data_IF_067049624483
#
_entry.id   IF_067049624483
#
_cell.length_a   1.000
_cell.length_b   1.000
_cell.length_c   1.000
_cell.angle_alpha   90.00
_cell.angle_beta   90.00
_cell.angle_gamma   90.00
#
_symmetry.space_group_name_H-M   'P 1'
#
loop_
_entity.id
_entity.type
_entity.pdbx_description
1 polymer ?
#
# COMPACT_ATOMS: atom_id res chain seq x y z
N UNK A 1 2.49 -4.76 -11.74
CA UNK A 1 3.76 -3.96 -11.35
C UNK A 1 3.68 -3.44 -10.13
N UNK A 2 3.86 -4.21 -9.21
CA UNK A 2 4.19 -3.17 -8.10
C UNK A 2 5.65 -2.43 -7.88
N UNK A 3 5.26 -0.91 -8.19
CA UNK A 3 5.58 0.13 -7.91
C UNK A 3 6.80 0.10 -6.87
N UNK A 4 7.61 0.33 -6.60
CA UNK A 4 8.73 0.73 -5.62
C UNK A 4 8.17 1.25 -4.38
N UNK A 5 7.26 2.78 -5.06
CA UNK A 5 6.60 3.82 -4.43
C UNK A 5 5.52 3.02 -3.78
N UNK A 6 4.67 2.40 -4.26
CA UNK A 6 3.95 1.64 -3.58
C UNK A 6 4.24 1.06 -1.92
N UNK A 7 5.31 -0.32 -2.31
CA UNK A 7 5.67 -0.68 -0.36
C UNK A 7 5.72 0.56 0.17
N UNK A 8 6.37 1.61 -0.30
CA UNK A 8 7.00 2.77 0.68
C UNK A 8 5.49 3.61 1.14
N UNK A 9 4.74 3.62 0.27
CA UNK A 9 3.14 3.98 0.89
C UNK A 9 2.30 3.39 1.20
N UNK A 10 2.34 1.91 1.67
CA UNK A 10 2.06 0.97 2.59
C UNK A 10 2.81 1.20 3.99
N UNK A 11 3.95 1.07 4.05
CA UNK A 11 4.30 1.53 5.38
C UNK A 11 4.03 2.77 5.72
N UNK A 12 4.12 3.73 5.00
CA UNK A 12 3.26 5.19 5.49
C UNK A 12 1.79 5.04 5.89
N UNK A 13 1.38 4.09 5.34
CA UNK A 13 -0.41 3.90 5.65
C UNK A 13 0.04 3.06 6.96
N UNK A 14 0.57 2.60 7.33
CA UNK A 14 1.32 1.64 8.48
C UNK A 14 1.09 2.29 9.70
N UNK A 15 1.94 3.06 9.62
CA UNK A 15 2.40 4.09 10.84
C UNK A 15 3.44 5.34 10.37
N UNK A 16 3.29 6.14 11.13
CA UNK A 16 4.45 7.58 10.74
C UNK A 16 5.56 7.24 10.52
N UNK A 17 6.17 6.72 9.78
CA UNK A 17 7.48 6.95 9.82
C UNK A 17 7.82 8.26 9.24
N UNK A 18 9.19 8.29 9.93
CA UNK A 18 9.92 9.38 8.90
C UNK A 18 10.72 9.16 7.86
N UNK A 19 11.09 10.21 7.09
CA UNK A 19 11.67 9.98 5.65
C UNK A 19 12.75 9.33 6.03
N UNK A 20 13.63 9.38 6.67
CA UNK A 20 15.18 8.65 6.95
C UNK A 20 14.40 6.87 6.86
N UNK A 21 13.55 6.62 8.04
CA UNK A 21 12.94 5.30 8.38
C UNK A 21 12.37 4.54 7.22
N UNK A 22 11.35 5.56 6.35
CA UNK A 22 11.17 4.95 4.90
C UNK A 22 12.30 4.88 3.72
N UNK A 23 13.00 5.79 3.83
CA UNK A 23 14.51 5.78 3.31
C UNK A 23 15.07 3.92 3.05
N UNK A 24 15.41 4.16 4.87
CA UNK A 24 15.88 2.87 5.16
C UNK A 24 14.94 1.16 4.27
N UNK A 25 13.47 1.66 4.81
CA UNK A 25 13.17 0.38 4.72
C UNK A 25 12.96 0.51 2.96
N UNK A 26 12.98 1.47 2.17
CA UNK A 26 13.58 1.44 0.56
C UNK A 26 14.86 0.58 0.26
N UNK A 27 15.69 0.83 1.17
CA UNK A 27 16.88 0.32 0.75
C UNK A 27 16.72 -1.11 0.89
N UNK A 28 16.34 -1.17 2.11
CA UNK A 28 16.63 -2.97 2.45
C UNK A 28 15.47 -3.39 1.96
N UNK A 29 14.37 -2.63 0.98
CA UNK A 29 13.31 -3.66 0.27
C UNK A 29 13.88 -4.29 -1.25
N UNK A 30 14.91 -2.95 -1.57
CA UNK A 30 15.74 -3.33 -3.38
C UNK A 30 17.07 -4.32 -2.34
N UNK A 31 17.49 -4.53 -1.54
CA UNK A 31 18.02 -5.50 -0.96
C UNK A 31 17.95 -6.74 -1.28
N UNK A 32 16.00 -7.14 -0.20
CA UNK A 32 15.93 -8.40 -0.27
C UNK A 32 15.25 -8.63 -1.64
N UNK A 33 15.12 -7.91 -2.60
CA UNK A 33 14.91 -8.05 -3.61
C UNK A 33 15.75 -8.95 -4.79
N UNK A 34 16.62 -8.20 -4.39
CA UNK A 34 18.32 -8.77 -5.20
C UNK A 34 18.27 -10.03 -4.15
N UNK A 35 18.20 -10.51 -3.06
CA UNK A 35 18.61 -11.55 -2.69
C UNK A 35 17.17 -13.04 -2.50
N UNK A 36 16.26 -12.49 -3.92
CA UNK A 36 15.50 -13.28 -4.21
C UNK A 36 15.60 -13.19 -5.98
N UNK A 37 16.84 -12.64 -6.17
CA UNK A 37 17.19 -12.77 -7.91
C UNK A 37 16.10 -11.79 -8.58
N UNK A 38 15.59 -10.93 -8.28
CA UNK A 38 14.56 -9.85 -8.66
C UNK A 38 15.15 -8.51 -8.36
N UNK A 39 15.24 -7.78 -9.55
CA UNK A 39 15.86 -7.04 -10.18
C UNK A 39 15.14 -5.79 -10.53
N UNK A 40 15.64 -4.46 -11.54
CA UNK A 40 14.73 -3.33 -12.30
C UNK A 40 14.94 -4.36 -13.51
N UNK A 41 15.00 -4.82 -14.03
CA UNK A 41 14.88 -5.73 -15.06
C UNK A 41 13.72 -6.91 -15.33
N UNK A 42 13.33 -7.23 -13.91
CA UNK A 42 12.50 -8.50 -13.68
C UNK A 42 11.36 -8.11 -13.92
N UNK A 43 10.49 -8.83 -14.83
CA UNK A 43 9.19 -8.90 -15.19
C UNK A 43 8.60 -9.93 -14.18
N UNK A 44 8.23 -9.11 -13.32
CA UNK A 44 7.06 -9.73 -12.45
C UNK A 44 6.13 -9.83 -12.42
N UNK A 45 5.35 -9.92 -13.83
CA UNK A 45 4.43 -10.93 -13.87
C UNK A 45 4.40 -12.16 -14.42
N UNK A 46 5.60 -12.58 -14.66
CA UNK A 46 6.00 -14.08 -14.99
C UNK A 46 6.65 -14.85 -13.64
N UNK A 47 6.68 -14.12 -12.41
CA UNK A 47 7.24 -14.31 -11.02
C UNK A 47 6.09 -15.18 -10.74
N UNK A 48 6.10 -16.67 -10.31
CA UNK A 48 5.21 -16.92 -9.63
C UNK A 48 4.84 -16.63 -8.07
N UNK A 49 4.25 -16.44 -7.52
CA UNK A 49 3.46 -15.44 -6.39
C UNK A 49 4.49 -16.12 -5.09
N UNK A 50 4.70 -17.72 -4.81
CA UNK A 50 5.51 -18.25 -3.88
C UNK A 50 7.28 -17.91 -4.03
N UNK A 51 7.26 -17.46 -5.07
CA UNK A 51 9.11 -16.78 -5.46
C UNK A 51 9.21 -15.21 -4.89
N UNK A 52 8.17 -14.76 -4.18
CA UNK A 52 8.07 -13.39 -3.75
C UNK A 52 8.61 -13.38 -2.09
N UNK A 53 9.51 -12.71 -1.51
CA UNK A 53 10.09 -12.56 -0.38
C UNK A 53 8.67 -12.32 0.37
N UNK A 54 8.35 -12.62 1.28
CA UNK A 54 7.49 -12.70 2.38
C UNK A 54 7.65 -11.36 3.66
N UNK A 55 6.69 -10.80 4.21
CA UNK A 55 7.24 -9.75 5.35
C UNK A 55 8.14 -10.51 6.54
N UNK A 56 8.08 -11.69 6.83
CA UNK A 56 9.00 -12.10 7.15
C UNK A 56 10.55 -12.20 7.22
N UNK A 57 10.64 -12.84 5.39
CA UNK A 57 11.81 -12.39 4.95
C UNK A 57 12.70 -10.97 4.84
N UNK A 58 11.67 -10.20 4.85
CA UNK A 58 11.78 -8.67 5.51
C UNK A 58 12.37 -8.38 6.16
N UNK A 59 11.91 -8.62 7.57
CA UNK A 59 12.07 -8.35 8.78
C UNK A 59 13.85 -9.28 9.24
N UNK A 60 13.72 -10.60 8.93
CA UNK A 60 15.21 -11.71 8.93
C UNK A 60 16.26 -10.27 8.50
N UNK A 61 15.90 -10.07 7.39
CA UNK A 61 17.07 -9.48 6.71
C UNK A 61 17.15 -8.02 7.49
N UNK A 62 16.26 -7.28 7.50
CA UNK A 62 16.70 -6.37 8.80
C UNK A 62 17.27 -6.47 10.24
N UNK A 63 17.29 -7.51 11.06
CA UNK A 63 17.86 -8.27 12.29
C UNK A 63 19.16 -8.47 11.74
N UNK A 64 19.06 -9.21 10.42
CA UNK A 64 20.84 -9.43 9.91
C UNK A 64 21.48 -7.98 9.95
N UNK A 65 20.92 -7.10 9.30
CA UNK A 65 21.62 -5.65 8.79
C UNK A 65 21.90 -4.69 10.18
N UNK A 66 20.79 -4.96 10.96
CA UNK A 66 21.20 -4.04 12.48
C UNK A 66 21.90 -5.00 13.26
N UNK A 67 22.04 -6.22 13.40
CA UNK A 67 23.24 -7.12 13.99
C UNK A 67 24.80 -6.96 13.26
N UNK A 68 24.71 -6.83 12.15
CA UNK A 68 26.03 -6.32 11.51
C UNK A 68 26.46 -4.99 11.44
N UNK A 69 25.49 -4.11 11.77
CA UNK A 69 26.02 -2.94 11.73
C UNK A 69 27.20 -2.70 12.04
N UNK A 70 28.23 -1.51 11.44
CA UNK A 70 29.32 -1.49 12.05
C UNK A 70 29.37 0.49 11.92
N UNK A 71 29.60 1.32 13.32
CA UNK A 71 29.67 2.71 12.60
C UNK A 71 30.77 2.99 12.23
N UNK A 72 31.75 2.13 12.32
CA UNK A 72 33.33 2.38 11.39
C UNK A 72 33.19 2.80 9.93
N UNK A 73 31.96 2.30 9.56
CA UNK A 73 31.80 1.94 8.13
C UNK A 73 31.00 3.47 7.19
N UNK A 74 30.97 3.52 6.58
CA UNK A 74 30.12 4.62 5.95
C UNK A 74 29.07 3.58 5.56
N UNK A 75 27.92 4.19 6.04
CA UNK A 75 26.83 3.17 5.79
C UNK A 75 25.32 4.64 5.55
N UNK A 76 24.75 4.36 4.87
CA UNK A 76 23.51 5.33 4.70
C UNK A 76 22.71 5.75 5.57
N UNK A 77 22.38 5.03 6.39
CA UNK A 77 21.26 5.34 7.19
C UNK A 77 21.99 4.74 8.74
N UNK A 78 21.83 5.01 10.21
CA UNK A 78 22.25 5.25 11.48
C UNK A 78 21.72 4.10 12.15
N UNK A 79 22.08 3.49 13.19
CA UNK A 79 21.62 2.56 13.89
C UNK A 79 20.56 2.56 14.64
N UNK A 80 20.52 3.68 15.22
CA UNK A 80 19.33 4.23 15.78
C UNK A 80 18.16 4.07 14.80
N UNK A 81 18.74 4.88 13.58
CA UNK A 81 17.24 4.55 12.17
C UNK A 81 16.83 3.05 11.74
N UNK A 82 17.69 2.13 11.87
CA UNK A 82 17.42 0.73 11.36
C UNK A 82 16.78 -0.06 12.34
N UNK A 83 17.56 0.22 13.87
CA UNK A 83 16.94 -0.27 15.66
C UNK A 83 15.15 0.60 15.15
N UNK A 84 14.86 1.49 15.20
CA UNK A 84 13.37 1.95 14.93
C UNK A 84 12.61 1.05 13.68
N UNK A 85 13.05 1.22 12.71
CA UNK A 85 12.37 0.56 11.85
C UNK A 85 12.17 -1.02 12.06
N UNK A 86 13.39 -1.66 12.75
CA UNK A 86 12.66 -2.92 13.42
C UNK A 86 11.85 -3.11 14.37
N UNK A 87 11.74 -2.12 15.19
CA UNK A 87 10.80 -1.92 16.30
C UNK A 87 9.09 -1.45 16.13
N UNK A 88 9.87 -0.30 14.72
CA UNK A 88 8.09 -0.20 13.86
C UNK A 88 7.51 -1.36 13.44
N UNK A 89 8.16 -2.02 12.95
CA UNK A 89 7.84 -3.61 11.94
C UNK A 89 7.68 -4.91 12.44
N UNK A 90 8.40 -4.72 13.66
CA UNK A 90 8.09 -6.00 14.63
C UNK A 90 6.45 -7.04 14.60
N UNK A 91 5.71 -6.00 14.71
CA UNK A 91 4.18 -6.06 14.85
C UNK A 91 4.06 -7.36 13.78
N UNK A 92 3.96 -6.09 12.89
CA UNK A 92 3.40 -6.19 11.54
C UNK A 92 4.27 -7.50 10.86
N UNK A 93 5.35 -8.27 11.03
CA UNK A 93 6.24 -8.93 10.22
C UNK A 93 6.59 -10.09 11.10
N UNK A 94 6.49 -10.03 12.62
CA UNK A 94 6.75 -11.01 13.70
C UNK A 94 5.55 -11.34 14.79
N UNK A 95 5.04 -10.54 14.77
CA UNK A 95 4.03 -10.11 16.34
C UNK A 95 2.85 -10.43 15.72
N UNK A 96 2.03 -9.82 16.70
CA UNK A 96 0.53 -10.61 16.55
C UNK A 96 -0.31 -9.70 15.54
N UNK A 97 0.56 -9.18 14.56
CA UNK A 97 0.00 -8.70 13.35
C UNK A 97 0.40 -9.45 12.14
N UNK A 98 1.66 -10.03 12.35
CA UNK A 98 1.84 -10.91 11.29
C UNK A 98 0.78 -11.58 10.59
N UNK A 99 -0.12 -12.25 11.10
CA UNK A 99 -1.52 -13.12 10.57
C UNK A 99 -2.04 -12.22 9.29
N UNK A 100 -2.05 -11.24 9.49
CA UNK A 100 -2.64 -10.03 8.29
C UNK A 100 -1.40 -10.03 7.18
N UNK A 101 -0.44 -9.84 7.03
CA UNK A 101 0.73 -9.44 6.39
C UNK A 101 1.95 -10.35 5.76
N UNK A 102 1.91 -11.75 6.64
CA UNK A 102 2.84 -12.65 6.44
C UNK A 102 2.28 -13.86 5.44
N UNK A 103 2.51 -13.75 4.36
CA UNK A 103 2.17 -14.86 3.33
C UNK A 103 2.19 -14.29 1.89
N UNK A 104 1.93 -15.29 0.79
CA UNK A 104 1.56 -15.24 -0.42
C UNK A 104 0.35 -14.52 -0.64
N UNK A 105 0.00 -13.62 -1.88
CA UNK A 105 -1.11 -12.92 -2.01
C UNK A 105 -1.85 -14.53 -2.34
N UNK A 106 -3.37 -14.29 -1.80
CA UNK A 106 -4.44 -15.63 -2.16
C UNK A 106 -5.37 -15.08 -2.85
N UNK A 107 -5.33 -13.98 -3.55
CA UNK A 107 -6.61 -13.44 -4.17
C UNK A 107 -6.65 -14.08 -5.76
N UNK A 108 -7.53 -14.43 -5.93
CA UNK A 108 -7.78 -15.00 -7.03
C UNK A 108 -8.42 -14.24 -7.99
N UNK A 109 -7.80 -14.38 -9.49
CA UNK A 109 -8.26 -13.61 -10.62
C UNK A 109 -9.50 -13.81 -11.25
N UNK A 110 -10.89 -13.17 -10.73
CA UNK A 110 -12.04 -13.59 -11.07
C UNK A 110 -12.34 -12.20 -11.32
N UNK A 111 -13.62 -12.13 -12.15
CA UNK A 111 -14.27 -11.38 -12.65
C UNK A 111 -15.33 -10.89 -12.18
N UNK A 112 -15.93 -11.28 -10.88
CA UNK A 112 -16.49 -10.60 -10.03
C UNK A 112 -15.40 -11.12 -8.81
N UNK A 113 -14.88 -9.52 -7.90
CA UNK A 113 -14.43 -9.76 -6.70
C UNK A 113 -14.63 -8.76 -5.48
N UNK A 114 -14.94 -8.93 -4.37
CA UNK A 114 -15.93 -8.39 -3.21
C UNK A 114 -14.87 -8.07 -1.99
N UNK A 115 -14.47 -7.06 -1.41
CA UNK A 115 -13.61 -6.80 -0.31
C UNK A 115 -14.74 -6.92 0.93
N UNK A 116 -14.99 -7.87 1.70
CA UNK A 116 -15.64 -7.21 2.82
C UNK A 116 -14.93 -6.59 3.62
N UNK A 117 -15.21 -5.08 4.47
CA UNK A 117 -14.35 -4.17 5.06
C UNK A 117 -14.66 -3.69 6.57
N UNK A 118 -15.74 -4.61 6.79
CA UNK A 118 -16.39 -4.57 8.35
C UNK A 118 -15.81 -5.14 9.59
N UNK A 119 -14.77 -6.49 8.91
CA UNK A 119 -13.99 -6.57 10.39
C UNK A 119 -13.17 -6.07 10.25
N UNK A 120 -12.18 -5.48 9.00
CA UNK A 120 -11.19 -4.57 9.27
C UNK A 120 -11.75 -3.43 10.36
N UNK A 121 -12.89 -2.58 10.17
CA UNK A 121 -12.84 -1.71 10.88
C UNK A 121 -12.94 -1.79 12.53
N UNK A 122 -12.89 -2.99 12.82
CA UNK A 122 -12.60 -3.27 14.37
C UNK A 122 -11.36 -3.57 14.74
N UNK A 123 -10.39 -2.99 13.69
CA UNK A 123 -8.51 -3.79 14.06
C UNK A 123 -8.68 -2.09 14.61
N UNK A 124 -6.81 -2.14 15.44
CA UNK A 124 -6.30 -1.27 15.68
C UNK A 124 -6.10 0.33 14.58
N UNK A 125 -6.08 1.34 14.25
CA UNK A 125 -5.64 2.08 13.53
C UNK A 125 -4.41 2.09 12.50
N UNK A 126 -3.75 1.45 12.69
CA UNK A 126 -2.98 1.37 12.20
C UNK A 126 -3.04 -0.05 11.33
N UNK A 127 -3.17 -1.06 11.49
CA UNK A 127 -3.76 -2.26 11.16
C UNK A 127 -4.81 -2.04 9.57
N UNK A 128 -5.84 -1.03 10.16
CA UNK A 128 -7.07 -1.16 9.41
C UNK A 128 -6.18 -0.07 8.29
N UNK A 129 -5.56 0.98 8.50
CA UNK A 129 -5.44 2.01 7.07
C UNK A 129 -4.49 0.97 6.44
N UNK A 130 -3.63 0.35 6.97
CA UNK A 130 -2.85 -0.25 6.11
C UNK A 130 -3.36 -1.65 5.37
N UNK A 131 -4.39 -2.46 5.74
CA UNK A 131 -5.41 -3.52 4.91
C UNK A 131 -6.18 -2.39 4.01
N UNK A 132 -6.85 -1.24 4.27
CA UNK A 132 -7.70 -0.66 3.42
C UNK A 132 -6.50 0.18 2.37
N UNK A 133 -5.19 0.70 2.79
CA UNK A 133 -4.78 1.07 1.49
C UNK A 133 -4.27 -0.45 0.79
N UNK A 134 -4.29 -1.52 1.14
CA UNK A 134 -4.02 -2.60 0.09
C UNK A 134 -5.31 -2.72 -0.47
N UNK A 135 -6.27 -2.85 -0.22
CA UNK A 135 -7.30 -3.23 -0.72
C UNK A 135 -7.49 -2.06 -2.33
N UNK A 136 -7.24 -0.74 -1.83
CA UNK A 136 -7.27 0.60 -2.55
C UNK A 136 -6.14 0.21 -3.80
N UNK A 137 -5.39 -0.19 -3.72
CA UNK A 137 -3.96 -0.60 -4.28
C UNK A 137 -4.35 -1.35 -5.36
N UNK A 138 -4.62 -2.86 -4.63
CA UNK A 138 -5.30 -3.99 -6.30
C UNK A 138 -6.21 -3.02 -6.73
N UNK A 139 -7.32 -2.50 -6.44
CA UNK A 139 -8.02 -1.31 -6.91
C UNK A 139 -7.09 -1.06 -8.47
N UNK A 140 -6.52 0.11 -7.56
CA UNK A 140 -5.72 0.57 -8.56
C UNK A 140 -4.97 0.28 -9.78
N UNK A 141 -4.53 -1.02 -9.33
CA UNK A 141 -3.23 -1.89 -10.39
C UNK A 141 -4.47 -2.15 -11.31
N UNK A 142 -5.71 -2.69 -11.01
CA UNK A 142 -6.33 -3.11 -11.76
C UNK A 142 -7.05 -2.38 -12.56
N UNK A 143 -7.87 -1.26 -12.63
CA UNK A 143 -8.39 0.17 -13.09
C UNK A 143 -7.05 0.56 -13.81
N UNK A 144 -6.00 0.89 -13.75
CA UNK A 144 -5.14 1.52 -14.43
C UNK A 144 -4.06 0.71 -15.16
N UNK A 145 -3.64 -0.51 -14.44
CA UNK A 145 -2.72 -1.67 -15.00
C UNK A 145 -3.53 -2.04 -16.33
N UNK A 146 -4.51 -3.18 -16.35
CA UNK A 146 -4.90 -4.07 -16.82
C UNK A 146 -6.50 -2.96 -17.55
N UNK A 147 -6.56 -2.11 -17.12
CA UNK A 147 -8.18 -1.61 -17.79
C UNK A 147 -9.58 -2.47 -18.16
N UNK A 148 -10.26 -1.60 -18.67
CA UNK A 148 -11.58 -2.73 -19.13
C UNK A 148 -12.44 -3.39 -17.55
N UNK A 149 -11.89 -2.51 -16.32
CA UNK A 149 -12.59 -2.80 -15.29
C UNK A 149 -13.42 -1.56 -14.35
N UNK A 150 -14.46 -2.37 -14.04
CA UNK A 150 -14.95 -1.27 -12.98
C UNK A 150 -15.50 -1.68 -11.90
N UNK A 151 -14.74 -0.64 -10.98
CA UNK A 151 -14.40 -0.39 -9.23
C UNK A 151 -15.30 0.24 -8.46
N UNK A 152 -15.92 0.11 -7.28
CA UNK A 152 -16.92 0.54 -6.63
C UNK A 152 -16.35 0.48 -5.45
N UNK A 153 -16.60 1.72 -4.89
CA UNK A 153 -16.05 2.17 -3.16
C UNK A 153 -17.34 2.00 -2.54
N UNK A 154 -17.82 1.55 -1.65
CA UNK A 154 -19.01 1.91 -1.14
C UNK A 154 -18.66 2.28 0.40
N UNK A 155 -19.76 3.42 1.18
CA UNK A 155 -18.79 4.07 2.62
C UNK A 155 -17.27 4.60 2.23
N UNK A 156 -17.05 5.31 1.31
CA UNK A 156 -16.17 6.12 0.89
C UNK A 156 -15.43 6.47 2.06
N UNK A 157 -15.85 7.27 3.05
CA UNK A 157 -15.19 8.02 4.01
C UNK A 157 -14.43 6.77 4.77
N UNK A 158 -14.43 5.69 4.24
CA UNK A 158 -13.73 4.81 5.61
C UNK A 158 -11.87 4.47 4.86
N UNK A 159 -12.14 5.29 3.50
CA UNK A 159 -10.86 5.41 2.33
C UNK A 159 -10.31 6.46 2.75
N UNK A 160 -10.69 7.81 3.03
CA UNK A 160 -10.35 9.12 3.59
C UNK A 160 -9.68 9.47 4.95
N UNK A 161 -8.98 8.36 5.75
CA UNK A 161 -8.74 8.31 6.76
C UNK A 161 -7.44 8.89 6.55
N UNK A 162 -6.60 8.78 5.56
CA UNK A 162 -4.96 9.65 5.31
C UNK A 162 -4.84 9.84 4.18
N UNK A 163 -4.05 11.06 4.06
CA UNK A 163 -3.49 11.32 2.82
C UNK A 163 -3.06 10.67 1.49
N UNK A 164 -2.60 9.68 1.75
CA UNK A 164 -2.03 8.61 1.34
C UNK A 164 -2.99 8.32 0.19
N UNK A 165 -4.07 7.46 1.11
CA UNK A 165 -5.31 7.11 0.48
C UNK A 165 -6.23 7.94 -0.17
N UNK A 166 -6.31 9.48 0.42
CA UNK A 166 -7.04 10.27 -0.94
C UNK A 166 -6.66 10.49 -2.20
N UNK A 167 -4.97 10.57 -1.96
CA UNK A 167 -4.45 10.63 -3.09
C UNK A 167 -4.37 9.42 -4.27
N UNK A 168 -4.27 7.88 -3.68
CA UNK A 168 -4.83 7.46 -4.85
C UNK A 168 -6.20 7.42 -5.03
N UNK A 169 -7.09 7.46 -4.36
CA UNK A 169 -8.73 8.15 -5.18
C UNK A 169 -8.23 9.23 -5.95
N UNK A 170 -7.46 10.22 -5.94
CA UNK A 170 -7.04 11.25 -6.56
C UNK A 170 -7.03 10.83 -7.97
N UNK A 171 -6.00 9.86 -8.00
CA UNK A 171 -5.35 9.14 -9.25
C UNK A 171 -6.10 8.66 -9.88
N UNK A 172 -6.69 7.81 -9.39
CA UNK A 172 -7.87 6.83 -9.80
C UNK A 172 -8.78 7.68 -10.67
N UNK A 173 -9.37 8.61 -9.87
CA UNK A 173 -10.80 9.35 -10.82
C UNK A 173 -9.85 10.95 -11.74
N UNK A 174 -8.75 10.24 -11.99
CA UNK A 174 -8.12 11.23 -12.85
C UNK A 174 -7.78 10.45 -14.60
N UNK A 175 -7.38 9.15 -14.04
CA UNK A 175 -6.83 8.32 -15.00
C UNK A 175 -7.98 7.38 -15.60
N UNK A 176 -8.78 6.94 -14.61
CA UNK A 176 -9.53 5.91 -15.12
C UNK A 176 -10.19 5.65 -16.62
N UNK A 177 -10.57 6.81 -16.80
CA UNK A 177 -10.95 7.35 -18.09
C UNK A 177 -10.58 7.02 -19.28
N UNK A 178 -8.29 6.77 -19.05
CA UNK A 178 -7.55 6.82 -20.07
C UNK A 178 -7.12 5.10 -20.33
N UNK A 179 -8.35 4.51 -19.91
CA UNK A 179 -7.90 2.96 -19.34
C UNK A 179 -8.97 2.58 -19.76
N UNK A 180 -10.08 2.91 -20.08
CA UNK A 180 -11.74 2.22 -20.43
C UNK A 180 -12.41 1.65 -19.24
N UNK A 181 -11.82 2.23 -18.00
CA UNK A 181 -12.02 1.96 -16.57
C UNK A 181 -13.14 3.03 -15.96
N UNK A 182 -14.28 2.59 -14.87
CA UNK A 182 -15.17 3.20 -14.29
C UNK A 182 -15.07 2.97 -13.12
N UNK A 183 -14.87 4.42 -11.82
CA UNK A 183 -14.69 4.11 -10.53
C UNK A 183 -16.10 5.25 -9.95
N UNK A 184 -16.80 3.62 -9.15
CA UNK A 184 -17.94 4.36 -9.11
C UNK A 184 -17.73 4.59 -7.27
N UNK A 185 -17.85 5.67 -6.67
CA UNK A 185 -17.79 5.95 -5.36
C UNK A 185 -19.17 6.63 -4.72
N UNK A 186 -19.96 5.92 -3.64
CA UNK A 186 -21.10 6.22 -2.41
C UNK A 186 -20.48 6.12 -1.22
N UNK A 187 -21.14 7.07 -0.98
CA UNK A 187 -21.10 7.50 0.39
C UNK A 187 -22.43 8.04 1.04
N UNK A 188 -22.56 7.85 2.03
CA UNK A 188 -23.77 8.41 3.05
C UNK A 188 -23.80 9.82 3.46
N UNK A 189 -23.00 10.19 3.22
CA UNK A 189 -22.89 11.95 3.66
C UNK A 189 -22.20 12.97 2.34
N UNK A 190 -22.87 14.09 1.67
CA UNK A 190 -22.48 15.13 0.72
C UNK A 190 -20.98 15.44 1.07
N UNK A 191 -20.93 16.02 2.53
CA UNK A 191 -20.04 16.24 3.24
C UNK A 191 -18.05 15.51 3.30
N UNK A 192 -18.55 14.77 2.86
CA UNK A 192 -17.04 12.99 2.70
C UNK A 192 -17.11 13.84 1.42
N UNK A 193 -17.63 14.15 0.86
CA UNK A 193 -16.83 14.83 -0.28
C UNK A 193 -16.37 16.55 -0.48
N UNK A 194 -16.31 17.26 0.42
CA UNK A 194 -16.52 18.43 0.68
C UNK A 194 -15.08 18.84 1.65
N UNK A 195 -14.95 17.55 2.15
CA UNK A 195 -13.42 17.33 3.13
C UNK A 195 -12.24 18.17 2.49
N UNK A 196 -11.30 19.48 3.01
CA UNK A 196 -10.67 20.00 2.66
C UNK A 196 -9.25 18.98 1.38
N UNK A 197 -9.36 17.56 1.78
CA UNK A 197 -8.40 16.93 0.97
C UNK A 197 -8.86 16.51 -0.33
N UNK A 198 -10.37 16.24 -0.39
CA UNK A 198 -11.31 15.84 -1.14
C UNK A 198 -12.16 16.63 -2.21
N UNK A 199 -12.32 18.05 -1.44
CA UNK A 199 -13.28 18.90 -2.38
C UNK A 199 -12.77 19.65 -3.83
N UNK A 200 -11.63 19.43 -3.29
CA UNK A 200 -10.13 20.02 -4.52
C UNK A 200 -10.21 18.66 -6.04
N UNK A 201 -10.64 17.60 -5.42
CA UNK A 201 -11.29 16.34 -6.84
C UNK A 201 -12.40 16.12 -7.06
N UNK A 202 -13.42 16.67 -6.61
CA UNK A 202 -14.92 16.70 -6.73
C UNK A 202 -15.14 18.09 -7.36
N UNK A 203 -14.80 18.85 -7.47
CA UNK A 203 -14.66 20.55 -8.06
C UNK A 203 -15.44 20.20 -9.40
N UNK A 204 -14.52 19.66 -10.25
CA UNK A 204 -14.36 19.16 -11.69
C UNK A 204 -15.74 18.21 -12.12
N UNK A 205 -16.48 17.56 -11.16
CA UNK A 205 -17.03 16.67 -11.32
C UNK A 205 -18.43 16.48 -10.50
N UNK A 206 -18.48 17.44 -9.84
CA UNK A 206 -19.68 17.35 -9.40
C UNK A 206 -20.65 17.94 -10.25
N UNK A 207 -20.16 18.92 -11.07
CA UNK A 207 -21.47 18.96 -12.45
C UNK A 207 -21.80 18.76 -13.23
N UNK A 208 -21.21 16.77 -13.44
CA UNK A 208 -21.46 15.83 -14.65
C UNK A 208 -22.68 14.65 -14.09
N UNK A 209 -23.42 15.05 -13.08
CA UNK A 209 -24.25 14.01 -12.23
C UNK A 209 -25.48 14.32 -13.47
N UNK A 210 -25.01 13.36 -14.61
CA UNK A 210 -26.69 13.80 -15.75
C UNK A 210 -27.27 13.01 -14.51
N UNK A 211 -28.62 13.66 -14.09
CA UNK A 211 -29.52 12.98 -13.82
C UNK A 211 -30.71 12.19 -15.30
#
# INVERSE_FOLDING_TARGET
>A
MFSRHYLKDFFRSYKDFTTAQLDTIELMLQKLYRRFDMDDYTDFSQVAPEKFPTMSDFYDLLEEEFDLYDPKRKNLFSEETIQEVCLGLHSMCKGAESKYFNGHTNIKDDKFLVFGVKGIMELNRSLRDALLFSILSYMTNALLGAGNYVGALDELYLFLTNLTAIEYIRNLMKRDRKKDSLLVLASQNIEDFLQPGVRELTKPQIGRAHV
#
